data_IF_048050195192
#
_entry.id   IF_048050195192
#
_cell.length_a   1.000
_cell.length_b   1.000
_cell.length_c   1.000
_cell.angle_alpha   90.00
_cell.angle_beta   90.00
_cell.angle_gamma   90.00
#
_symmetry.space_group_name_H-M   'P 1'
#
loop_
_entity.id
_entity.type
_entity.pdbx_description
1 polymer ?
#
# COMPACT_ATOMS: atom_id res chain seq x y z
N UNK A 1 52.63 16.07 13.81
CA UNK A 1 51.66 16.11 12.72
C UNK A 1 50.44 14.55 13.13
N UNK A 2 50.65 14.51 14.18
CA UNK A 2 49.62 13.29 15.06
C UNK A 2 47.91 13.55 16.02
N UNK A 3 47.93 14.80 15.36
CA UNK A 3 46.54 15.21 16.12
C UNK A 3 45.35 14.95 15.56
N UNK A 4 45.61 14.89 14.01
CA UNK A 4 44.54 14.62 13.24
C UNK A 4 43.72 13.26 12.68
N UNK A 5 44.79 12.41 13.55
CA UNK A 5 44.66 11.27 13.19
C UNK A 5 43.23 10.17 13.72
N UNK A 6 43.59 10.76 15.07
CA UNK A 6 41.89 10.18 15.79
C UNK A 6 40.43 10.24 15.67
N UNK A 7 40.45 11.73 14.61
CA UNK A 7 39.35 12.09 13.99
C UNK A 7 39.41 11.35 12.80
N UNK A 8 39.90 11.17 12.01
CA UNK A 8 40.05 10.09 10.82
C UNK A 8 39.42 8.96 10.88
N UNK A 9 40.13 8.25 12.15
CA UNK A 9 39.64 6.73 12.42
C UNK A 9 37.98 6.75 13.22
N UNK A 10 37.42 8.03 13.85
CA UNK A 10 36.48 8.12 14.21
C UNK A 10 35.21 7.68 13.27
N UNK A 11 35.67 9.00 11.80
CA UNK A 11 34.74 9.58 10.46
C UNK A 11 34.68 7.89 10.14
N UNK A 12 35.76 6.89 9.97
CA UNK A 12 35.85 5.86 9.61
C UNK A 12 34.97 4.86 9.78
N UNK A 13 34.47 4.84 10.78
CA UNK A 13 33.96 3.83 11.90
C UNK A 13 32.17 4.07 11.40
N UNK A 14 31.76 5.73 11.04
CA UNK A 14 30.93 6.10 10.91
C UNK A 14 30.16 5.67 9.47
N UNK A 15 31.05 4.90 8.56
CA UNK A 15 31.03 4.77 7.07
C UNK A 15 30.38 3.04 7.47
N UNK A 16 30.63 2.36 8.28
CA UNK A 16 30.66 0.82 8.10
C UNK A 16 29.57 0.56 8.32
N UNK A 17 28.64 1.42 8.90
CA UNK A 17 27.26 1.16 9.17
C UNK A 17 25.99 1.08 8.59
N UNK A 18 26.29 1.12 7.00
CA UNK A 18 25.46 0.58 6.25
C UNK A 18 25.73 -0.23 5.02
N UNK A 19 26.17 -0.92 5.53
CA UNK A 19 26.57 -2.56 4.80
C UNK A 19 25.35 -3.37 4.17
N UNK A 20 23.82 -2.58 4.13
CA UNK A 20 23.08 -3.31 3.73
C UNK A 20 22.99 -4.18 2.24
N UNK A 21 23.69 -5.39 2.66
CA UNK A 21 23.66 -6.42 1.94
C UNK A 21 21.96 -7.19 2.05
N UNK A 22 20.87 -6.39 1.75
CA UNK A 22 19.70 -6.73 1.65
C UNK A 22 19.70 -7.38 0.25
N UNK A 23 20.32 -9.07 0.93
CA UNK A 23 19.74 -10.14 0.05
C UNK A 23 18.51 -9.97 0.10
N UNK A 24 17.59 -9.49 -0.85
CA UNK A 24 16.56 -9.73 -0.70
C UNK A 24 15.84 -11.71 -0.43
N UNK A 25 16.12 -11.79 1.02
CA UNK A 25 15.99 -12.49 1.49
C UNK A 25 14.46 -13.74 0.70
N UNK A 26 14.53 -14.76 0.37
CA UNK A 26 14.00 -15.27 -0.70
C UNK A 26 12.63 -15.75 0.48
N UNK A 27 11.07 -15.12 0.22
CA UNK A 27 10.15 -15.47 0.60
C UNK A 27 9.92 -16.40 1.60
N UNK A 28 10.72 -17.63 1.11
CA UNK A 28 10.63 -18.72 1.47
C UNK A 28 11.67 -19.28 2.76
N UNK A 29 12.99 -18.92 3.00
CA UNK A 29 13.57 -18.92 3.51
C UNK A 29 13.97 -18.86 5.27
N UNK A 30 13.17 -19.96 5.64
CA UNK A 30 13.31 -20.44 7.05
C UNK A 30 14.87 -21.21 7.28
N UNK A 31 15.39 -20.58 8.48
CA UNK A 31 17.11 -20.70 8.71
C UNK A 31 17.30 -21.78 8.25
N UNK A 32 16.32 -22.58 8.93
CA UNK A 32 16.36 -24.68 9.21
C UNK A 32 16.03 -24.82 7.54
N UNK A 33 15.38 -24.32 6.04
CA UNK A 33 14.87 -25.19 5.03
C UNK A 33 13.86 -25.96 5.67
N UNK A 34 13.06 -25.61 6.99
CA UNK A 34 11.88 -26.31 6.61
C UNK A 34 10.49 -25.37 6.31
N UNK A 35 9.35 -26.08 5.58
CA UNK A 35 8.54 -25.46 5.31
C UNK A 35 7.67 -24.44 6.23
N UNK A 36 7.34 -23.39 6.31
CA UNK A 36 6.35 -22.67 7.60
C UNK A 36 4.98 -23.33 7.69
N UNK A 37 4.84 -23.26 8.82
CA UNK A 37 3.64 -23.52 9.58
C UNK A 37 2.85 -23.30 10.19
N UNK A 38 1.20 -23.10 10.12
CA UNK A 38 0.43 -22.49 11.04
C UNK A 38 0.65 -22.41 12.67
N UNK A 39 1.33 -23.89 12.76
CA UNK A 39 0.83 -24.06 14.04
C UNK A 39 -0.83 -23.91 14.32
N UNK A 40 -1.00 -23.97 15.71
CA UNK A 40 -2.22 -24.05 15.39
C UNK A 40 -3.42 -22.56 15.26
N UNK A 41 -2.78 -21.61 14.68
CA UNK A 41 -3.06 -20.45 14.22
C UNK A 41 -3.76 -20.55 12.99
N UNK A 42 -5.06 -19.81 12.59
CA UNK A 42 -5.59 -20.23 11.74
C UNK A 42 -6.10 -19.26 10.79
N UNK A 43 -5.22 -19.09 9.44
CA UNK A 43 -5.37 -17.85 8.31
C UNK A 43 -6.16 -17.81 7.55
N UNK A 44 -7.45 -18.83 7.31
CA UNK A 44 -8.33 -19.06 6.49
C UNK A 44 -8.82 -17.72 5.93
N UNK A 45 -9.17 -16.50 7.17
CA UNK A 45 -9.64 -15.52 7.19
C UNK A 45 -8.74 -14.38 7.70
N UNK A 46 -8.51 -14.01 6.75
CA UNK A 46 -7.62 -12.22 6.89
C UNK A 46 -8.57 -11.57 6.11
N UNK A 47 -8.86 -10.33 6.95
CA UNK A 47 -8.61 -9.09 6.58
C UNK A 47 -7.85 -7.80 7.25
N UNK A 48 -7.78 -7.10 6.37
CA UNK A 48 -7.36 -5.89 6.72
C UNK A 48 -7.76 -4.28 6.93
N UNK A 49 -8.08 -3.75 7.98
CA UNK A 49 -8.61 -2.48 8.19
C UNK A 49 -7.55 -1.17 8.47
N UNK A 50 -7.53 -0.34 7.56
CA UNK A 50 -6.52 0.65 8.39
C UNK A 50 -7.08 2.24 7.19
N UNK A 51 -5.72 2.56 7.00
CA UNK A 51 -5.76 3.79 6.31
C UNK A 51 -5.07 3.99 4.80
N UNK A 52 -4.23 4.58 4.59
CA UNK A 52 -3.70 5.16 3.24
C UNK A 52 -1.96 3.96 3.31
N UNK A 53 -1.66 3.88 4.28
CA UNK A 53 -0.76 2.27 4.71
C UNK A 53 -0.91 1.42 3.88
N UNK A 54 -2.35 0.94 4.77
CA UNK A 54 -2.92 -0.38 4.40
C UNK A 54 -3.46 -0.68 2.99
N UNK A 55 -3.79 0.57 2.30
CA UNK A 55 -4.57 0.45 1.03
C UNK A 55 -3.32 0.23 0.23
N UNK A 56 -1.76 0.73 0.22
CA UNK A 56 -0.67 0.18 -0.78
C UNK A 56 -0.89 1.59 -1.16
N UNK A 57 -1.45 3.11 -0.07
CA UNK A 57 -1.14 4.16 -1.08
C UNK A 57 0.69 4.63 -1.27
N UNK A 58 0.72 5.16 -1.77
CA UNK A 58 2.35 5.31 -2.10
C UNK A 58 2.24 6.33 -3.40
N UNK A 59 3.60 7.15 -3.06
CA UNK A 59 3.84 8.45 -4.41
C UNK A 59 2.64 9.65 -4.91
N UNK A 60 2.12 9.52 -3.56
CA UNK A 60 0.65 10.54 -3.36
C UNK A 60 -0.70 10.07 -3.99
N UNK A 61 -0.52 8.75 -4.46
CA UNK A 61 -2.08 8.41 -5.01
C UNK A 61 -1.77 6.74 -4.88
N UNK A 62 -2.77 6.27 -4.91
CA UNK A 62 -3.52 4.77 -5.01
C UNK A 62 -3.21 4.11 -6.40
N UNK A 63 -2.20 3.38 -6.56
CA UNK A 63 -2.15 2.61 -8.02
C UNK A 63 -1.56 1.03 -7.77
N UNK A 64 -1.92 0.46 -9.26
CA UNK A 64 -2.16 -0.78 -9.05
C UNK A 64 -0.34 -1.46 -8.16
N UNK A 65 0.64 -0.98 -8.77
CA UNK A 65 1.73 -2.01 -8.22
C UNK A 65 2.24 -1.47 -6.83
N UNK A 66 1.52 -0.15 -6.75
CA UNK A 66 1.59 0.27 -4.48
C UNK A 66 0.64 -0.78 -4.15
N UNK A 67 -0.27 -0.90 -4.62
CA UNK A 67 -1.00 -2.24 -3.88
C UNK A 67 -0.73 -3.67 -4.08
N UNK A 68 -0.17 -3.52 -5.15
CA UNK A 68 0.28 -5.37 -5.04
C UNK A 68 1.75 -5.19 -3.76
N UNK A 69 2.35 -4.14 -4.13
CA UNK A 69 3.49 -4.38 -2.83
C UNK A 69 3.12 -3.61 -1.12
N UNK A 70 1.70 -3.74 -1.25
CA UNK A 70 1.14 -3.07 0.27
C UNK A 70 1.68 -4.16 1.83
N UNK A 71 2.07 -3.64 2.40
CA UNK A 71 2.78 -4.74 3.81
C UNK A 71 1.45 -5.81 3.64
N UNK A 72 0.03 -5.25 4.01
CA UNK A 72 -1.40 -6.21 3.79
C UNK A 72 -1.27 -7.40 2.94
N UNK A 73 -1.11 -6.71 1.46
CA UNK A 73 -0.63 -7.90 0.23
C UNK A 73 0.59 -8.51 0.98
N UNK A 74 1.10 -8.32 1.43
CA UNK A 74 2.35 -8.94 1.83
C UNK A 74 2.52 -10.08 2.41
N UNK A 75 1.65 -9.94 3.86
CA UNK A 75 0.98 -10.89 4.50
C UNK A 75 0.12 -11.50 4.30
N UNK A 76 -0.59 -11.18 3.25
CA UNK A 76 -1.56 -11.97 3.24
C UNK A 76 -1.10 -12.97 1.95
N UNK A 77 0.63 -12.85 1.24
CA UNK A 77 0.78 -14.37 0.90
C UNK A 77 1.43 -14.73 1.47
N UNK A 78 2.48 -14.15 2.71
CA UNK A 78 2.68 -15.19 3.30
C UNK A 78 1.83 -16.25 4.21
N UNK A 79 0.83 -15.95 4.61
CA UNK A 79 -0.40 -16.36 4.97
C UNK A 79 -0.91 -17.55 4.61
N UNK A 80 -0.91 -17.47 3.13
CA UNK A 80 -1.39 -18.31 1.91
C UNK A 80 -0.55 -19.31 1.94
N UNK A 81 0.82 -19.25 1.94
CA UNK A 81 1.90 -20.28 2.48
C UNK A 81 1.28 -21.40 3.09
N UNK A 82 0.92 -20.95 4.11
CA UNK A 82 0.50 -21.62 5.48
C UNK A 82 -1.10 -22.01 5.43
N UNK A 83 -1.58 -22.07 4.55
CA UNK A 83 -3.25 -22.20 4.62
C UNK A 83 -4.25 -20.94 4.77
N UNK A 84 -3.67 -19.78 4.36
CA UNK A 84 -4.54 -18.78 4.48
C UNK A 84 -5.14 -19.11 3.15
N UNK A 85 -6.53 -18.41 3.31
CA UNK A 85 -7.44 -17.91 2.31
C UNK A 85 -6.91 -17.26 1.30
N UNK A 86 -8.13 -16.50 -0.01
CA UNK A 86 -7.99 -15.47 -0.91
C UNK A 86 -7.97 -14.17 0.15
N UNK A 87 -7.42 -13.28 -0.31
CA UNK A 87 -6.95 -12.13 -0.04
C UNK A 87 -7.18 -10.79 -1.18
N UNK A 88 -8.48 -10.57 -1.45
CA UNK A 88 -9.30 -10.05 -2.59
C UNK A 88 -8.94 -8.74 -2.41
N UNK A 89 -7.89 -7.51 -3.12
CA UNK A 89 -8.04 -5.93 -3.09
C UNK A 89 -8.70 -5.01 -4.08
N UNK A 90 -8.66 -3.86 -3.61
CA UNK A 90 -9.87 -3.23 -4.64
C UNK A 90 -9.29 -2.49 -5.78
N UNK A 91 -8.07 -3.10 -6.75
CA UNK A 91 -7.45 -2.77 -7.26
C UNK A 91 -7.60 -1.69 -7.78
N UNK A 92 -7.06 -0.38 -8.16
CA UNK A 92 -7.13 0.45 -9.18
C UNK A 92 -6.90 -0.09 -10.76
N UNK A 93 -7.53 0.58 -11.79
CA UNK A 93 -7.74 0.35 -12.83
C UNK A 93 -6.34 0.36 -13.88
N UNK A 94 -5.17 1.21 -13.06
CA UNK A 94 -3.92 1.41 -13.83
C UNK A 94 -2.52 1.72 -13.14
N UNK A 95 -1.63 1.88 -13.23
CA UNK A 95 -0.39 2.07 -12.39
C UNK A 95 -0.23 3.93 -12.82
N UNK A 96 -0.67 4.46 -13.19
CA UNK A 96 -0.90 6.08 -13.72
C UNK A 96 -1.43 6.61 -11.73
N UNK A 97 -2.10 5.80 -11.57
CA UNK A 97 -2.42 6.47 -9.87
C UNK A 97 -3.88 7.27 -10.27
N UNK A 98 -4.39 7.89 -8.91
CA UNK A 98 -5.62 8.41 -8.76
C UNK A 98 -6.80 7.71 -9.58
N UNK A 99 -7.74 8.76 -9.86
CA UNK A 99 -9.33 8.12 -9.88
C UNK A 99 -10.23 8.99 -10.33
N UNK A 100 -10.95 8.73 -11.57
CA UNK A 100 -12.11 9.38 -11.77
C UNK A 100 -13.80 9.66 -11.46
N UNK A 101 -14.61 10.01 -11.37
CA UNK A 101 -15.90 10.39 -10.44
C UNK A 101 -16.97 10.48 -11.87
N UNK A 102 -17.56 10.11 -12.06
CA UNK A 102 -18.82 9.86 -13.25
C UNK A 102 -17.34 10.57 -14.81
N UNK A 103 -16.78 9.56 -15.13
CA UNK A 103 -15.68 10.07 -16.44
C UNK A 103 -14.86 11.45 -15.48
N UNK A 104 -15.06 12.22 -15.09
CA UNK A 104 -14.29 13.27 -14.52
C UNK A 104 -13.28 12.83 -13.83
N UNK A 105 -11.70 13.41 -14.02
CA UNK A 105 -10.80 12.94 -13.07
C UNK A 105 -10.99 13.61 -11.77
N UNK A 106 -10.74 13.35 -10.38
CA UNK A 106 -11.18 13.73 -9.03
C UNK A 106 -9.68 13.87 -8.42
N UNK A 107 -8.73 13.25 -8.51
CA UNK A 107 -7.33 12.76 -8.11
C UNK A 107 -6.86 12.65 -9.38
N UNK A 108 -5.79 13.28 -8.86
CA UNK A 108 -4.34 13.25 -9.96
C UNK A 108 -3.84 12.17 -9.93
N UNK A 109 -2.84 11.99 -10.88
CA UNK A 109 -1.33 10.85 -10.98
C UNK A 109 -0.97 10.77 -9.72
N UNK A 110 -0.36 9.18 -9.46
CA UNK A 110 1.02 9.43 -8.86
C UNK A 110 2.70 10.09 -8.64
N UNK A 111 3.30 10.44 -8.28
CA UNK A 111 4.71 10.83 -8.50
C UNK A 111 5.55 9.92 -8.91
N UNK A 112 6.67 10.40 -10.21
CA UNK A 112 7.71 9.22 -10.10
C UNK A 112 8.65 10.53 -10.05
N UNK A 113 10.08 9.67 -9.66
CA UNK A 113 10.86 10.46 -10.02
C UNK A 113 11.95 9.57 -11.28
N UNK A 114 12.64 9.98 -12.33
CA UNK A 114 13.45 10.00 -13.09
C UNK A 114 14.72 10.63 -13.19
N UNK A 115 16.24 9.28 -12.80
CA UNK A 115 17.30 10.03 -13.15
C UNK A 115 17.56 11.24 -11.49
N UNK A 116 17.02 10.38 -10.28
CA UNK A 116 17.61 11.13 -9.00
C UNK A 116 17.20 13.07 -9.08
N UNK A 117 16.29 13.14 -10.52
CA UNK A 117 15.42 14.54 -10.48
C UNK A 117 14.14 14.29 -9.21
N UNK A 118 13.79 15.40 -8.76
CA UNK A 118 12.93 16.07 -7.81
C UNK A 118 11.53 15.23 -8.86
N UNK A 119 10.52 14.19 -7.74
CA UNK A 119 9.33 13.89 -8.41
C UNK A 119 8.36 14.70 -8.82
N UNK A 120 8.01 14.32 -10.64
CA UNK A 120 6.99 14.95 -10.97
C UNK A 120 5.32 13.65 -10.99
N UNK A 121 4.93 14.48 -11.49
CA UNK A 121 3.65 13.55 -12.28
C UNK A 121 3.42 13.11 -12.63
N UNK A 122 3.43 11.35 -12.77
CA UNK A 122 3.84 10.58 -14.24
C UNK A 122 2.77 11.05 -15.28
N UNK A 123 2.99 10.98 -16.47
CA UNK A 123 2.00 11.42 -17.93
C UNK A 123 0.84 10.70 -18.13
N UNK A 124 -0.18 10.99 -18.12
CA UNK A 124 -1.12 10.53 -18.47
C UNK A 124 -2.51 10.41 -17.69
N UNK A 125 -3.77 10.33 -18.23
CA UNK A 125 -5.20 10.62 -17.10
C UNK A 125 -5.51 9.48 -16.57
N UNK A 126 -5.94 9.57 -15.23
CA UNK A 126 -6.31 8.35 -14.29
C UNK A 126 -7.30 7.47 -15.43
N UNK A 127 -7.57 6.01 -14.97
CA UNK A 127 -8.40 5.15 -16.01
C UNK A 127 -9.49 5.04 -14.57
N UNK A 128 -8.77 4.52 -13.37
CA UNK A 128 -10.14 3.90 -12.66
C UNK A 128 -11.41 4.96 -12.23
N UNK A 129 -12.45 4.21 -12.49
CA UNK A 129 -13.60 4.91 -12.12
C UNK A 129 -14.07 4.56 -10.76
N UNK A 130 -14.11 5.21 -10.11
CA UNK A 130 -14.34 4.92 -8.16
C UNK A 130 -15.60 4.37 -8.32
N UNK A 131 -16.62 4.79 -9.17
CA UNK A 131 -17.86 3.84 -9.09
C UNK A 131 -18.28 2.84 -9.34
N UNK A 132 -17.39 2.48 -10.70
CA UNK A 132 -17.54 1.29 -11.13
C UNK A 132 -17.19 -0.24 -9.91
N UNK A 133 -16.06 0.18 -8.95
CA UNK A 133 -15.83 -0.32 -7.79
C UNK A 133 -17.20 -1.18 -6.89
N UNK A 134 -17.96 -0.21 -6.88
CA UNK A 134 -19.77 -1.15 -6.13
C UNK A 134 -20.25 -2.42 -7.18
N UNK A 135 -20.00 -1.98 -8.81
CA UNK A 135 -20.60 -2.94 -9.57
C UNK A 135 -20.23 -4.09 -9.98
N UNK A 136 -18.50 -4.36 -9.08
CA UNK A 136 -18.39 -5.65 -8.78
C UNK A 136 -18.57 -6.98 -8.20
N UNK A 137 -19.00 -6.49 -7.48
CA UNK A 137 -20.03 -7.18 -6.17
C UNK A 137 -18.87 -8.36 -5.75
N UNK A 138 -18.52 -7.68 -3.91
CA UNK A 138 -17.89 -8.68 -3.22
C UNK A 138 -17.36 -7.87 -2.36
N UNK A 139 -17.05 -8.36 -1.22
CA UNK A 139 -16.70 -8.34 -0.03
C UNK A 139 -14.87 -8.04 -0.38
N UNK A 140 -14.20 -7.22 0.06
CA UNK A 140 -12.99 -7.04 -0.10
C UNK A 140 -12.34 -7.59 1.35
N UNK A 141 -11.06 -8.22 1.20
CA UNK A 141 -9.98 -8.12 2.72
C UNK A 141 -9.24 -7.23 2.87
N UNK A 142 -9.01 -6.14 1.75
CA UNK A 142 -8.55 -5.36 2.40
C UNK A 142 -9.21 -3.84 2.16
N UNK A 143 -9.44 -3.53 3.28
CA UNK A 143 -10.25 -2.57 3.80
C UNK A 143 -9.41 -1.30 4.55
N UNK A 144 -8.23 -1.35 3.17
CA UNK A 144 -7.47 0.14 3.87
C UNK A 144 -8.24 1.28 2.54
N UNK A 145 -8.12 2.35 3.67
CA UNK A 145 -8.71 4.02 3.34
C UNK A 145 -8.29 5.38 3.41
N UNK A 146 -7.35 5.11 1.87
CA UNK A 146 -6.73 6.71 2.40
C UNK A 146 -7.42 8.08 3.05
N UNK A 147 -7.28 8.49 3.71
CA UNK A 147 -7.05 9.55 4.58
C UNK A 147 -7.93 8.78 5.69
N UNK A 148 -8.51 7.82 5.88
CA UNK A 148 -9.16 7.35 6.95
C UNK A 148 -9.00 7.55 8.01
N UNK A 149 -10.00 8.52 9.47
CA UNK A 149 -9.34 8.29 10.60
C UNK A 149 -10.21 7.37 11.44
N UNK A 150 -10.40 6.78 12.73
CA UNK A 150 -10.78 5.98 13.56
C UNK A 150 -11.98 6.63 13.63
N UNK A 151 -12.37 7.64 13.64
CA UNK A 151 -13.82 8.27 13.93
C UNK A 151 -14.79 8.36 12.97
N UNK A 152 -14.44 8.26 11.45
CA UNK A 152 -15.02 8.02 10.33
C UNK A 152 -15.75 6.27 10.13
N UNK A 153 -15.20 5.62 10.91
CA UNK A 153 -16.04 4.35 11.21
C UNK A 153 -16.65 4.56 11.72
N UNK A 154 -17.49 5.34 12.66
CA UNK A 154 -18.41 5.57 12.98
C UNK A 154 -19.83 6.99 12.52
N UNK A 155 -18.90 7.38 11.28
CA UNK A 155 -20.15 8.09 10.49
C UNK A 155 -20.71 7.34 9.31
N UNK A 156 -21.95 7.66 9.52
CA UNK A 156 -22.86 6.96 8.09
C UNK A 156 -22.54 7.31 6.82
N UNK A 157 -21.88 8.75 7.08
CA UNK A 157 -22.02 9.72 5.40
C UNK A 157 -20.89 9.17 4.65
N UNK A 158 -19.62 8.48 6.13
CA UNK A 158 -18.39 8.16 5.16
C UNK A 158 -18.14 7.69 3.97
N UNK A 159 -18.92 6.64 3.81
CA UNK A 159 -19.17 5.62 2.82
C UNK A 159 -20.15 5.93 1.72
N UNK A 160 -21.29 6.52 2.17
CA UNK A 160 -22.36 7.56 1.38
C UNK A 160 -22.09 8.09 0.32
N UNK A 161 -22.42 7.30 -1.48
CA UNK A 161 -22.31 8.05 -2.53
C UNK A 161 -22.79 9.27 -2.29
N UNK A 162 -24.19 9.58 -1.92
CA UNK A 162 -24.64 11.07 -1.95
C UNK A 162 -23.57 12.32 -1.63
N UNK A 163 -22.41 11.76 -0.02
CA UNK A 163 -21.48 12.58 0.31
C UNK A 163 -20.39 12.72 -0.29
N UNK A 164 -20.37 12.32 -1.58
CA UNK A 164 -19.26 12.52 -2.30
C UNK A 164 -19.72 14.08 -2.63
N UNK A 165 -20.41 14.52 -3.28
CA UNK A 165 -20.77 16.20 -3.91
C UNK A 165 -20.57 16.92 -2.86
N UNK A 166 -21.07 16.60 -2.00
CA UNK A 166 -20.93 17.13 -0.24
C UNK A 166 -19.58 17.74 -0.18
N UNK A 167 -18.66 16.74 -0.07
CA UNK A 167 -17.49 16.79 0.79
C UNK A 167 -17.50 15.50 1.90
N UNK A 168 -18.57 14.79 2.50
CA UNK A 168 -18.52 14.24 4.03
C UNK A 168 -18.41 13.14 3.34
N UNK A 169 -18.30 12.30 2.26
CA UNK A 169 -17.74 11.28 1.86
C UNK A 169 -16.69 11.08 1.85
N UNK A 170 -15.52 9.78 1.51
CA UNK A 170 -14.66 9.16 1.40
C UNK A 170 -15.00 8.29 0.04
N UNK A 171 -14.11 8.86 -1.06
CA UNK A 171 -14.68 7.80 -2.58
C UNK A 171 -13.46 6.87 -2.07
N UNK A 172 -12.70 6.51 -1.52
CA UNK A 172 -11.98 5.30 -1.28
C UNK A 172 -12.54 4.18 -0.58
N UNK A 173 -13.63 5.00 0.46
CA UNK A 173 -14.52 4.33 1.34
C UNK A 173 -15.90 3.77 0.32
N UNK A 174 -16.22 4.99 -0.50
CA UNK A 174 -17.53 4.06 -1.15
C UNK A 174 -17.48 3.39 -1.84
N UNK A 175 -15.89 2.24 -2.18
CA UNK A 175 -15.92 1.39 -2.70
C UNK A 175 -16.16 -0.15 -2.03
N UNK A 176 -16.77 -0.25 -0.98
CA UNK A 176 -16.81 -0.81 0.14
C UNK A 176 -18.55 -1.09 0.56
#
# INVERSE_FOLDING_TARGET
MIKNFKWLVLVAVTFVACNDNDEVAEVYNTSDGLMPTAGTANFSKFVSLGNSLTAGYSDNALFIEGQKVSYTNIMAQQFAAVGGGNFKIPFMADNIGGFKINGVPYSGPRYASTGGQAPVPVSGTPTTEIMNSLASGGSYNNCGVPGAKSFHLLSPSYGSLAGISTGTANPYYVRF
#
